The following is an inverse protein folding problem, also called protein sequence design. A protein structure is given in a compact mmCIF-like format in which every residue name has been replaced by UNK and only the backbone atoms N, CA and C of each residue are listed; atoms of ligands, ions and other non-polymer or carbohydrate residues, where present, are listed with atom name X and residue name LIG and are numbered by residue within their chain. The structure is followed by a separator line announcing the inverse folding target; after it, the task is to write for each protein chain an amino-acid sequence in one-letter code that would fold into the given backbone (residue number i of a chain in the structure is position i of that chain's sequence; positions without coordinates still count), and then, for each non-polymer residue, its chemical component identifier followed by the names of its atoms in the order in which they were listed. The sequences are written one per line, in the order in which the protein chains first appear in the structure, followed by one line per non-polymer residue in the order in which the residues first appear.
data_IF_711963012857
#
_entry.id   IF_711963012857
#
_cell.length_a   1.000
_cell.length_b   1.000
_cell.length_c   1.000
_cell.angle_alpha   90.00
_cell.angle_beta   90.00
_cell.angle_gamma   90.00
#
_symmetry.space_group_name_H-M   'P 1'
#
loop_
_entity.id
_entity.type
_entity.pdbx_description
1 polymer ?
#
# COMPACT_ATOMS: atom_id res chain seq x y z
N UNK A 1 30.53 -30.79 -6.62
CA UNK A 1 29.23 -30.52 -6.10
C UNK A 1 29.12 -29.59 -5.51
N UNK A 2 28.42 -28.07 -5.59
CA UNK A 2 28.28 -27.03 -4.88
C UNK A 2 26.74 -27.26 -4.76
N UNK A 3 26.33 -27.94 -2.68
CA UNK A 3 25.35 -27.68 -2.51
C UNK A 3 24.69 -26.08 -2.17
N UNK A 4 23.86 -26.43 -3.21
CA UNK A 4 22.64 -24.94 -3.06
C UNK A 4 22.30 -25.05 -1.90
N UNK A 5 22.68 -23.99 -1.09
CA UNK A 5 21.67 -23.76 0.02
C UNK A 5 20.32 -23.05 -0.35
N UNK A 6 19.52 -23.38 -0.72
CA UNK A 6 18.32 -22.79 -0.75
C UNK A 6 17.61 -22.05 0.60
N UNK A 7 18.10 -20.97 0.54
CA UNK A 7 17.65 -19.67 1.90
C UNK A 7 16.03 -20.25 2.24
N UNK A 8 15.19 -20.68 2.46
CA UNK A 8 13.82 -20.84 3.04
C UNK A 8 13.79 -19.23 3.67
N UNK A 9 13.27 -17.88 2.66
CA UNK A 9 12.91 -16.62 3.09
C UNK A 9 11.14 -16.98 3.96
N UNK A 10 11.73 -17.45 5.38
CA UNK A 10 10.63 -17.13 6.49
C UNK A 10 9.98 -16.08 6.39
N UNK A 11 8.98 -15.67 5.41
CA UNK A 11 8.20 -14.41 5.58
C UNK A 11 7.19 -14.02 6.88
N UNK A 12 7.48 -13.94 7.90
CA UNK A 12 6.67 -14.29 8.96
C UNK A 12 5.68 -12.50 8.97
N UNK A 13 5.46 -12.27 8.08
CA UNK A 13 4.69 -10.86 8.18
C UNK A 13 2.88 -11.64 8.57
N UNK A 14 1.99 -10.94 9.70
CA UNK A 14 1.29 -11.49 9.96
C UNK A 14 -0.11 -10.40 9.85
N UNK A 15 -1.05 -10.44 8.96
CA UNK A 15 -2.40 -9.99 8.74
C UNK A 15 -3.16 -10.71 9.68
N UNK A 16 -4.03 -9.04 10.25
CA UNK A 16 -4.38 -10.04 11.45
C UNK A 16 -6.52 -9.43 11.10
N UNK A 17 -6.69 -9.69 9.80
CA UNK A 17 -7.77 -8.71 9.13
C UNK A 17 -9.08 -9.85 8.56
N UNK A 18 -10.00 -9.77 8.64
CA UNK A 18 -11.06 -10.51 8.30
C UNK A 18 -11.55 -10.16 6.78
N UNK A 19 -10.72 -9.04 5.90
CA UNK A 19 -11.02 -8.27 4.80
C UNK A 19 -10.99 -9.42 3.62
N UNK A 20 -12.10 -9.66 3.01
CA UNK A 20 -12.71 -8.23 2.96
C UNK A 20 -14.34 -8.18 3.55
N UNK A 21 -14.64 -9.09 4.45
CA UNK A 21 -15.77 -8.80 5.24
C UNK A 21 -15.41 -6.97 6.44
N UNK A 22 -14.47 -6.84 6.68
CA UNK A 22 -14.29 -5.70 7.65
C UNK A 22 -12.93 -4.72 6.03
N UNK A 23 -13.46 -3.70 6.19
CA UNK A 23 -12.34 -2.73 5.67
C UNK A 23 -10.97 -2.18 6.75
N UNK A 24 -11.30 -2.70 7.81
CA UNK A 24 -9.95 -2.35 8.97
C UNK A 24 -9.29 -3.66 9.01
N UNK A 25 -7.64 -2.94 8.64
CA UNK A 25 -6.88 -4.41 8.79
C UNK A 25 -5.49 -3.76 9.40
N UNK A 26 -5.59 -4.69 10.26
CA UNK A 26 -3.85 -4.68 11.00
C UNK A 26 -3.19 -5.45 10.26
N UNK A 27 -1.85 -5.09 10.05
CA UNK A 27 -0.85 -5.63 9.31
C UNK A 27 0.61 -5.50 9.77
N UNK A 28 0.92 -6.37 10.60
CA UNK A 28 2.21 -6.14 11.20
C UNK A 28 3.07 -7.05 10.28
N UNK A 29 4.45 -6.19 9.73
CA UNK A 29 5.67 -6.72 9.26
C UNK A 29 6.82 -6.80 10.34
N UNK A 30 7.66 -7.18 10.47
CA UNK A 30 8.73 -7.72 11.42
C UNK A 30 9.39 -6.15 12.32
N UNK A 31 9.38 -4.93 11.37
CA UNK A 31 9.33 -3.75 12.30
C UNK A 31 8.29 -2.77 12.50
N UNK A 32 7.16 -2.84 11.62
CA UNK A 32 6.01 -1.99 12.32
C UNK A 32 4.46 -2.37 12.01
N UNK A 33 4.02 -2.02 12.49
CA UNK A 33 2.24 -2.36 12.75
C UNK A 33 1.43 -1.28 11.83
N UNK A 34 1.14 -1.51 10.83
CA UNK A 34 0.19 -0.24 10.31
C UNK A 34 -1.38 -0.54 10.49
N UNK A 35 -2.59 0.09 10.60
CA UNK A 35 -3.81 0.16 10.81
C UNK A 35 -4.19 0.76 9.55
N UNK A 36 -5.04 -0.28 9.07
CA UNK A 36 -5.33 0.65 7.57
C UNK A 36 -6.68 0.25 7.62
N UNK A 37 -7.83 1.32 7.19
CA UNK A 37 -9.08 2.16 6.76
C UNK A 37 -9.29 1.81 5.29
N UNK A 38 -9.66 1.00 4.51
CA UNK A 38 -9.58 1.22 3.14
C UNK A 38 -11.17 1.64 3.06
N UNK A 39 -10.85 3.09 2.68
CA UNK A 39 -12.07 4.01 2.04
C UNK A 39 -12.96 3.55 0.75
N UNK A 40 -12.23 3.32 -0.20
CA UNK A 40 -12.27 3.45 -2.01
C UNK A 40 -11.57 2.47 -2.21
N UNK A 41 -11.74 1.05 -2.75
CA UNK A 41 -11.02 0.40 -3.09
C UNK A 41 -10.41 0.80 -4.88
N UNK A 42 -11.24 1.96 -5.38
CA UNK A 42 -10.61 1.94 -6.90
C UNK A 42 -11.11 1.02 -7.75
N UNK A 43 -11.27 1.49 -8.86
CA UNK A 43 -11.19 0.43 -10.24
C UNK A 43 -10.15 -0.06 -10.70
N UNK A 44 -9.83 -1.06 -11.94
CA UNK A 44 -8.24 -1.83 -12.33
C UNK A 44 -8.81 -1.51 -13.66
N UNK A 45 -8.52 -0.11 -14.48
CA UNK A 45 -8.34 0.13 -15.98
C UNK A 45 -7.87 -1.34 -16.60
N UNK A 46 -9.02 -2.03 -17.69
CA UNK A 46 -8.87 -2.79 -18.60
C UNK A 46 -7.25 -2.27 -19.50
N UNK A 47 -6.60 -3.04 -20.03
CA UNK A 47 -5.62 -2.83 -20.45
C UNK A 47 -5.71 -1.40 -21.81
N UNK A 48 -4.84 -0.40 -21.87
CA UNK A 48 -3.67 -0.41 -22.04
C UNK A 48 -2.92 0.33 -20.85
N UNK A 49 -3.67 0.94 -19.59
CA UNK A 49 -2.99 1.86 -19.01
C UNK A 49 -2.51 0.95 -17.13
N UNK A 50 -2.00 -0.04 -17.45
CA UNK A 50 -1.70 -0.76 -16.46
C UNK A 50 -0.48 -0.21 -15.87
N UNK A 51 -0.21 0.65 -14.56
CA UNK A 51 1.18 1.18 -14.40
C UNK A 51 1.00 -0.25 -13.06
N UNK A 52 2.28 -0.48 -13.28
CA UNK A 52 2.45 -1.76 -12.32
C UNK A 52 3.61 -1.35 -11.06
N UNK A 53 3.85 -2.01 -9.81
CA UNK A 53 4.67 -1.35 -8.68
C UNK A 53 5.74 -2.82 -9.25
N UNK A 54 7.45 -1.91 -9.07
CA UNK A 54 8.59 -2.75 -9.10
C UNK A 54 8.62 -3.55 -10.21
N UNK A 55 10.19 -3.91 -10.37
CA UNK A 55 10.91 -4.56 -11.67
C UNK A 55 10.02 -6.34 -11.88
N UNK A 56 9.01 -6.38 -10.85
CA UNK A 56 8.42 -7.74 -11.79
C UNK A 56 6.78 -7.76 -11.70
N UNK A 57 6.31 -6.43 -12.05
CA UNK A 57 5.05 -5.99 -12.09
C UNK A 57 3.93 -6.27 -11.07
N UNK A 58 4.22 -6.62 -10.09
CA UNK A 58 4.03 -7.48 -8.82
C UNK A 58 2.30 -6.71 -8.15
N UNK A 59 2.39 -5.95 -8.60
CA UNK A 59 0.86 -5.06 -7.98
C UNK A 59 0.48 -4.20 -8.70
N UNK A 60 -0.89 -4.32 -9.38
CA UNK A 60 -1.43 -3.64 -10.10
C UNK A 60 -1.99 -2.23 -9.29
N UNK A 61 -2.00 -0.94 -10.28
CA UNK A 61 -2.55 0.16 -9.13
C UNK A 61 -3.75 0.48 -9.82
N UNK A 62 -4.91 0.81 -8.89
CA UNK A 62 -6.01 1.01 -8.50
C UNK A 62 -6.31 2.39 -9.10
N UNK A 63 -7.83 3.32 -9.88
CA UNK A 63 -7.63 4.50 -9.74
C UNK A 63 -8.78 4.90 -9.22
N UNK A 64 -8.97 5.96 -7.97
CA UNK A 64 -9.77 6.38 -7.19
C UNK A 64 -9.80 5.55 -6.20
N UNK A 65 -8.89 5.25 -6.11
CA UNK A 65 -8.21 4.65 -4.77
C UNK A 65 -7.68 5.38 -3.47
N UNK A 66 -8.74 5.14 -2.08
CA UNK A 66 -8.78 5.73 -0.95
C UNK A 66 -8.45 4.87 0.24
N UNK A 67 -7.51 5.19 0.86
CA UNK A 67 -7.35 4.32 2.10
C UNK A 67 -6.56 5.50 3.49
N UNK A 68 -7.48 5.46 4.35
CA UNK A 68 -6.65 5.77 5.82
C UNK A 68 -5.37 4.72 6.25
N UNK A 69 -4.40 5.37 6.39
CA UNK A 69 -3.40 4.46 7.55
C UNK A 69 -2.58 5.02 8.43
N UNK A 70 -2.50 4.16 8.71
CA UNK A 70 -1.95 4.80 10.55
C UNK A 70 -1.20 4.07 11.01
N UNK A 71 0.29 4.62 11.25
CA UNK A 71 1.69 3.98 11.89
C UNK A 71 1.83 3.79 13.17
N UNK A 72 2.53 4.08 13.43
CA UNK A 72 3.51 3.38 14.82
C UNK A 72 2.55 3.40 16.23
N UNK A 73 2.80 4.29 17.47
CA UNK A 73 2.14 4.07 18.81
C UNK A 73 2.16 5.04 19.42
N UNK A 74 1.15 5.36 20.19
CA UNK A 74 1.61 6.32 21.62
C UNK A 74 1.74 7.51 20.73
N UNK A 75 2.23 8.53 21.13
CA UNK A 75 2.35 10.09 21.03
C UNK A 75 3.24 10.26 19.21
N UNK A 76 3.64 9.18 18.93
CA UNK A 76 4.82 9.30 17.65
C UNK A 76 3.50 8.28 16.45
N UNK A 77 1.98 8.01 16.91
CA UNK A 77 1.35 7.98 16.40
C UNK A 77 1.16 8.64 14.84
N UNK A 78 0.87 8.00 13.68
CA UNK A 78 0.66 8.69 12.59
C UNK A 78 -0.19 8.56 11.53
N UNK A 79 -1.41 9.38 11.09
CA UNK A 79 -2.12 8.83 10.32
C UNK A 79 -2.06 9.75 9.13
N UNK A 80 -2.65 9.30 7.99
CA UNK A 80 -2.24 10.27 6.65
C UNK A 80 -3.89 8.91 5.77
N UNK A 81 -4.45 9.90 4.63
CA UNK A 81 -5.03 9.73 3.93
C UNK A 81 -4.31 9.49 2.76
N UNK A 82 -4.23 8.35 2.04
CA UNK A 82 -3.75 7.95 0.86
C UNK A 82 -4.95 7.93 -0.67
N UNK A 83 -4.11 8.44 -1.68
CA UNK A 83 -5.07 8.29 -2.63
C UNK A 83 -4.87 8.00 -4.10
N UNK A 84 -5.07 7.42 -4.90
CA UNK A 84 -4.46 6.91 -6.27
C UNK A 84 -5.33 7.61 -7.36
N UNK A 85 -5.54 8.52 -8.28
CA UNK A 85 -5.99 8.65 -8.85
C UNK A 85 -5.55 8.81 -10.43
N UNK A 86 -6.15 8.69 -11.56
CA UNK A 86 -5.45 8.62 -12.71
C UNK A 86 -5.85 9.87 -13.49
N UNK A 87 -4.63 10.87 -14.01
CA UNK A 87 -4.90 12.44 -14.87
C UNK A 87 -3.88 12.02 -15.98
N UNK A 88 -4.36 12.04 -17.18
CA UNK A 88 -3.77 11.45 -18.43
C UNK A 88 -3.50 10.29 -18.66
N UNK A 89 -3.82 9.28 -18.28
CA UNK A 89 -3.51 8.27 -17.83
C UNK A 89 -2.34 7.67 -17.37
N UNK A 90 -1.93 8.29 -16.18
CA UNK A 90 -0.73 8.15 -15.56
C UNK A 90 -0.97 8.57 -13.35
N UNK A 91 -0.51 7.58 -13.11
CA UNK A 91 -1.47 7.63 -11.70
C UNK A 91 -0.36 8.61 -10.92
N UNK A 92 -0.74 9.32 -10.33
CA UNK A 92 -0.81 10.43 -9.53
C UNK A 92 -1.35 9.90 -7.65
N UNK A 93 0.11 9.70 -7.01
CA UNK A 93 -0.12 9.41 -5.81
C UNK A 93 -0.19 10.54 -4.98
N UNK A 94 -0.92 10.73 -3.98
CA UNK A 94 -1.35 11.68 -2.99
C UNK A 94 -1.53 11.46 -1.52
N UNK A 95 -1.00 11.80 -0.79
CA UNK A 95 -1.30 12.05 0.46
C UNK A 95 -1.58 12.76 1.38
N UNK A 96 -2.89 13.08 1.99
CA UNK A 96 -3.07 14.31 2.54
C UNK A 96 -2.72 13.84 4.40
N UNK A 97 -2.46 14.91 4.94
CA UNK A 97 -1.71 14.69 6.45
C UNK A 97 -1.83 15.71 7.13
N UNK A 98 -1.56 16.17 8.73
CA UNK A 98 -1.96 17.26 9.55
C UNK A 98 -3.14 17.29 10.15
N UNK A 99 -3.55 18.35 10.99
CA UNK A 99 -4.80 18.23 11.35
C UNK A 99 -6.11 18.48 10.17
N UNK A 100 -7.10 17.59 10.60
CA UNK A 100 -7.88 17.37 9.48
C UNK A 100 -7.81 16.90 8.01
N UNK A 101 -6.22 16.84 7.55
CA UNK A 101 -5.99 16.70 6.42
C UNK A 101 -5.64 17.78 5.55
N UNK A 102 -5.83 18.87 6.43
CA UNK A 102 -5.59 20.04 5.45
C UNK A 102 -4.16 20.18 4.67
N UNK A 103 -3.15 19.27 5.12
CA UNK A 103 -1.78 19.44 4.15
C UNK A 103 -1.81 17.98 3.30
N UNK A 104 -1.16 18.47 1.94
CA UNK A 104 -1.14 17.47 1.19
C UNK A 104 0.58 17.64 0.20
N UNK A 105 1.01 16.40 0.41
CA UNK A 105 2.10 15.98 -0.56
C UNK A 105 1.30 14.73 -2.29
N UNK A 106 1.86 15.07 -3.16
CA UNK A 106 1.68 14.48 -4.11
C UNK A 106 3.12 13.88 -4.96
N UNK A 107 2.91 12.60 -5.29
CA UNK A 107 4.12 12.53 -6.90
C UNK A 107 3.46 11.86 -7.78
N UNK A 108 4.02 11.90 -8.80
CA UNK A 108 3.75 11.43 -10.23
C UNK A 108 4.81 10.09 -10.47
N UNK A 109 5.66 10.05 -9.55
CA UNK A 109 6.81 8.92 -9.76
C UNK A 109 6.64 7.91 -9.13
N UNK A 110 6.18 7.65 -7.92
CA UNK A 110 6.06 6.64 -7.04
C UNK A 110 5.36 7.00 -6.13
N UNK A 111 4.36 5.65 -5.33
CA UNK A 111 3.76 5.54 -3.89
C UNK A 111 5.23 5.60 -3.25
N UNK A 112 6.06 5.10 -3.02
CA UNK A 112 7.57 5.36 -2.54
C UNK A 112 7.90 6.67 -2.31
N UNK A 113 8.21 7.65 -3.35
CA UNK A 113 8.24 8.73 -3.65
C UNK A 113 7.29 9.76 -2.99
N UNK A 114 6.06 9.95 -2.56
CA UNK A 114 5.04 10.43 -2.38
C UNK A 114 5.03 9.66 -0.42
N UNK A 115 5.58 8.94 -0.54
CA UNK A 115 5.49 8.37 1.03
C UNK A 115 6.46 8.96 1.84
N UNK A 116 7.92 8.75 1.34
CA UNK A 116 9.20 9.79 1.76
C UNK A 116 9.10 10.59 1.85
N UNK A 117 7.72 11.89 0.88
CA UNK A 117 8.05 12.93 1.09
C UNK A 117 6.98 13.58 2.29
N UNK A 118 5.92 12.69 2.58
CA UNK A 118 5.19 13.17 3.70
C UNK A 118 5.94 12.66 4.70
N UNK A 119 6.74 11.70 4.87
CA UNK A 119 7.45 10.87 6.12
C UNK A 119 8.74 12.63 6.20
N UNK A 120 9.36 12.80 6.03
CA UNK A 120 9.47 14.52 5.73
C UNK A 120 9.31 15.23 6.54
N UNK A 121 7.93 15.33 5.88
CA UNK A 121 7.06 16.68 6.55
C UNK A 121 6.89 16.24 8.20
N UNK A 122 6.30 14.91 8.21
CA UNK A 122 6.16 14.71 9.48
C UNK A 122 7.09 14.53 10.30
N UNK A 123 8.18 14.20 9.92
CA UNK A 123 9.20 13.87 10.95
C UNK A 123 10.99 15.02 10.57
N UNK A 124 10.75 16.14 10.73
CA UNK A 124 11.79 17.20 9.55
C UNK A 124 13.08 16.82 10.54
N UNK A 125 12.99 16.23 11.34
CA UNK A 125 14.43 15.76 12.21
C UNK A 125 15.15 14.22 12.17
N UNK A 126 14.17 13.27 10.93
CA UNK A 126 15.02 12.20 10.77
C UNK A 126 14.78 11.96 9.29
N UNK A 127 15.65 12.35 8.62
CA UNK A 127 16.36 12.31 7.28
C UNK A 127 16.88 10.70 7.30
N UNK A 128 17.43 10.06 7.96
CA UNK A 128 17.47 8.78 7.36
C UNK A 128 16.25 7.76 7.31
N UNK A 129 15.33 8.04 7.83
CA UNK A 129 13.88 6.93 8.13
C UNK A 129 13.28 7.05 6.49
N UNK A 130 13.00 6.05 5.88
CA UNK A 130 12.24 5.80 4.78
C UNK A 130 11.15 4.80 4.66
N UNK A 131 10.23 5.24 4.36
CA UNK A 131 9.16 4.09 4.34
C UNK A 131 8.45 3.63 3.17
N UNK A 132 8.07 2.73 3.15
CA UNK A 132 7.80 2.25 1.69
C UNK A 132 5.98 2.14 1.45
N UNK A 133 6.52 3.09 -0.09
CA UNK A 133 4.96 3.85 -0.35
C UNK A 133 3.98 2.09 -0.42
N UNK A 134 4.47 0.80 -0.83
CA UNK A 134 3.35 -0.22 -0.80
C UNK A 134 3.12 -0.38 0.49
N UNK A 135 3.56 -0.35 1.55
CA UNK A 135 2.84 -0.60 2.53
C UNK A 135 2.20 0.98 2.89
N UNK A 136 2.54 1.98 2.49
CA UNK A 136 1.64 2.83 3.59
C UNK A 136 0.18 3.39 2.61
N UNK A 137 0.53 3.04 1.37
CA UNK A 137 -0.72 2.96 0.68
C UNK A 137 -1.62 1.65 0.70
N UNK A 138 -0.89 0.41 1.22
CA UNK A 138 -1.58 -1.13 1.46
C UNK A 138 -1.86 -1.42 0.24
N UNK A 139 -1.33 -0.98 -1.01
CA UNK A 139 -1.55 -1.86 -1.80
C UNK A 139 -1.29 -3.39 -2.34
N UNK A 140 -0.45 -3.93 -1.29
CA UNK A 140 -0.22 -5.36 -1.25
C UNK A 140 -1.29 -6.22 -0.78
N UNK A 141 -2.41 -5.31 -0.10
CA UNK A 141 -3.38 -5.91 0.60
C UNK A 141 -4.51 -6.44 -0.60
N UNK A 142 -4.54 -5.20 -1.45
CA UNK A 142 -5.75 -4.92 -2.31
C UNK A 142 -5.16 -6.04 -3.28
N UNK A 143 -3.90 -6.44 -3.95
CA UNK A 143 -3.42 -7.50 -4.87
C UNK A 143 -3.78 -9.15 -3.90
N UNK A 144 -3.70 -9.31 -2.81
CA UNK A 144 -3.90 -10.08 -2.17
C UNK A 144 -5.56 -10.70 -2.12
N UNK A 145 -6.44 -9.29 -2.23
CA UNK A 145 -7.59 -9.89 -2.20
C UNK A 145 -8.11 -10.15 -3.66
N UNK A 146 -7.55 -9.61 -4.95
CA UNK A 146 -7.36 -10.05 -6.28
C UNK A 146 -7.08 -11.64 -6.87
N UNK A 147 -5.83 -11.91 -5.70
CA UNK A 147 -5.82 -12.99 -6.17
C UNK A 147 -6.54 -14.47 -5.52
N UNK A 148 -6.88 -13.99 -4.47
CA UNK A 148 -8.25 -14.84 -3.78
C UNK A 148 -9.39 -15.07 -4.58
N UNK A 149 -9.70 -14.39 -5.14
CA UNK A 149 -11.53 -14.02 -5.91
C UNK A 149 -10.70 -14.57 -7.12
N UNK A 150 -9.74 -14.35 -7.48
CA UNK A 150 -9.03 -15.20 -9.18
C UNK A 150 -9.15 -16.67 -8.90
N UNK A 151 -8.60 -17.23 -7.83
CA UNK A 151 -8.77 -18.16 -7.49
C UNK A 151 -10.41 -18.93 -7.46
N UNK A 152 -11.26 -18.36 -7.01
CA UNK A 152 -12.08 -18.56 -6.55
C UNK A 152 -13.11 -18.90 -7.67
N UNK A 153 -12.91 -17.77 -8.72
CA UNK A 153 -13.62 -17.75 -10.21
C UNK A 153 -13.57 -19.17 -10.98
N UNK A 154 -11.75 -19.39 -10.74
CA UNK A 154 -11.51 -20.96 -11.26
C UNK A 154 -11.96 -21.90 -10.98
N UNK A 155 -12.17 -22.12 -9.72
CA UNK A 155 -13.07 -22.99 -8.86
C UNK A 155 -14.28 -23.47 -9.10
N UNK A 156 -15.54 -22.04 -9.22
CA UNK A 156 -16.50 -21.96 -9.57
C UNK A 156 -16.70 -22.50 -11.05
N UNK A 157 -15.60 -22.92 -12.21
CA UNK A 157 -16.15 -23.14 -13.27
C UNK A 157 -15.56 -24.37 -14.32
N UNK A 158 -15.24 -24.99 -12.78
CA UNK A 158 -15.00 -26.98 -13.17
C UNK A 158 -16.10 -27.26 -12.83
#
# INVERSE_FOLDING_TARGET
MPKIRSRKIKNNSKKISEYPKTNSILFTDKKRSYYYTIRQEGLYSQPPILAYIQKKNKYKIPDGYCVKSTWDRGEKKRTVKCFINYIEEKPIFRIMYSINFSEKVQSNISLTTAANAVLRKLFSLNEKSLISGVHLFSIHLVTLKQAKENISIKEDNI
#
